data_IF_103076971633
#
_entry.id   IF_103076971633
#
_cell.length_a   1.000
_cell.length_b   1.000
_cell.length_c   1.000
_cell.angle_alpha   90.00
_cell.angle_beta   90.00
_cell.angle_gamma   90.00
#
_symmetry.space_group_name_H-M   'P 1'
#
loop_
_entity.id
_entity.type
_entity.pdbx_description
1 polymer ?
#
# COMPACT_ATOMS: atom_id res chain seq x y z
N UNK A 1 -4.81 16.48 -4.67
CA UNK A 1 -4.66 14.95 -5.06
C UNK A 1 -3.49 14.79 -5.93
N UNK A 2 -1.97 14.80 -5.69
CA UNK A 2 -1.28 15.03 -6.57
C UNK A 2 -0.81 13.57 -6.75
N UNK A 3 -1.13 12.70 -8.09
CA UNK A 3 -0.38 11.49 -8.49
C UNK A 3 0.94 11.62 -8.95
N UNK A 4 2.25 11.08 -8.36
CA UNK A 4 3.29 11.34 -8.22
C UNK A 4 3.72 11.22 -9.72
N UNK A 5 3.20 12.07 -10.67
CA UNK A 5 4.38 11.57 -11.99
C UNK A 5 3.84 10.70 -13.18
N UNK A 6 3.19 9.92 -12.87
CA UNK A 6 2.94 8.72 -13.66
C UNK A 6 1.54 9.23 -15.21
N UNK A 7 1.88 9.12 -16.16
CA UNK A 7 0.90 9.09 -16.48
C UNK A 7 -0.07 7.60 -17.56
N UNK A 8 -1.49 8.13 -17.12
CA UNK A 8 -1.81 7.02 -17.77
C UNK A 8 -2.26 6.57 -19.12
N UNK A 9 -1.93 5.40 -19.41
CA UNK A 9 -2.01 4.61 -20.77
C UNK A 9 -2.58 3.66 -21.06
N UNK A 10 -2.90 3.34 -22.35
CA UNK A 10 -3.81 2.02 -22.96
C UNK A 10 -3.06 1.00 -22.41
N UNK A 11 -3.48 -0.16 -21.88
CA UNK A 11 -2.47 -1.23 -21.52
C UNK A 11 -3.85 -2.73 -21.25
N UNK A 12 -2.64 -3.31 -20.28
CA UNK A 12 -3.01 -4.23 -19.78
C UNK A 12 -3.14 -4.00 -18.13
N UNK A 13 -4.02 -4.04 -17.08
CA UNK A 13 -4.19 -4.01 -15.49
C UNK A 13 -3.61 -5.69 -15.17
N UNK A 14 -2.49 -5.76 -14.52
CA UNK A 14 -1.69 -6.68 -14.06
C UNK A 14 -1.88 -7.24 -12.80
N UNK A 15 -2.78 -6.43 -11.97
CA UNK A 15 -3.84 -6.87 -10.77
C UNK A 15 -4.87 -7.96 -11.77
N UNK A 16 -5.92 -8.22 -10.73
CA UNK A 16 -6.96 -9.17 -10.45
C UNK A 16 -7.95 -8.88 -11.60
N UNK A 17 -8.15 -8.14 -11.82
CA UNK A 17 -9.50 -7.84 -12.97
C UNK A 17 -8.65 -8.00 -14.66
N UNK A 18 -7.28 -7.92 -14.94
CA UNK A 18 -6.56 -8.80 -16.06
C UNK A 18 -7.71 -7.55 -17.43
N UNK A 19 -8.42 -6.42 -17.26
CA UNK A 19 -8.90 -5.87 -18.27
C UNK A 19 -7.81 -5.34 -19.02
N UNK A 20 -7.48 -5.20 -20.30
CA UNK A 20 -7.11 -5.05 -21.49
C UNK A 20 -7.64 -3.81 -22.31
N UNK A 21 -6.76 -2.77 -22.46
CA UNK A 21 -7.43 -1.40 -23.65
C UNK A 21 -7.41 -0.50 -22.72
N UNK A 22 -7.99 -0.33 -21.57
CA UNK A 22 -8.36 0.04 -20.45
C UNK A 22 -6.92 1.13 -19.97
N UNK A 23 -7.11 2.38 -19.01
CA UNK A 23 -6.03 3.27 -18.56
C UNK A 23 -6.10 2.56 -17.63
N UNK A 24 -4.48 2.64 -17.71
CA UNK A 24 -3.46 1.85 -16.57
C UNK A 24 -2.32 2.88 -15.81
N UNK A 25 -1.98 3.04 -15.02
CA UNK A 25 -0.91 3.35 -14.18
C UNK A 25 0.72 2.58 -13.92
N UNK A 26 1.94 3.02 -14.18
CA UNK A 26 2.99 2.11 -13.43
C UNK A 26 3.17 2.19 -11.67
N UNK A 27 2.59 1.01 -11.23
CA UNK A 27 2.91 0.90 -9.76
C UNK A 27 4.14 0.33 -9.34
N UNK A 28 5.43 0.55 -10.33
CA UNK A 28 6.56 -0.20 -9.53
C UNK A 28 6.52 -1.10 -10.75
N UNK A 29 8.02 -1.54 -10.41
CA UNK A 29 8.83 -3.26 -10.89
C UNK A 29 8.26 -4.00 -10.06
N UNK A 30 7.93 -5.31 -10.80
CA UNK A 30 7.66 -6.54 -10.35
C UNK A 30 9.12 -7.37 -10.62
N UNK A 31 9.08 -8.38 -9.65
CA UNK A 31 9.93 -9.37 -9.58
C UNK A 31 9.70 -10.56 -9.59
N UNK A 32 10.49 -11.82 -10.14
CA UNK A 32 9.79 -13.10 -9.86
C UNK A 32 11.49 -13.70 -10.53
N UNK A 33 11.72 -14.60 -9.95
CA UNK A 33 13.14 -15.74 -10.72
C UNK A 33 14.36 -14.93 -11.18
N UNK A 34 14.69 -13.74 -10.99
CA UNK A 34 15.24 -12.82 -11.65
C UNK A 34 14.71 -12.22 -12.72
N UNK A 35 13.89 -11.99 -13.32
CA UNK A 35 12.72 -11.24 -14.15
C UNK A 35 12.30 -10.37 -13.52
N UNK A 36 12.57 -9.25 -14.22
CA UNK A 36 12.49 -7.69 -13.42
C UNK A 36 11.36 -7.10 -14.42
N UNK A 37 9.88 -6.77 -14.75
CA UNK A 37 9.16 -6.27 -15.32
C UNK A 37 8.46 -4.93 -14.71
N UNK A 38 7.59 -3.92 -15.87
CA UNK A 38 7.18 -2.94 -14.74
C UNK A 38 5.30 -3.33 -15.02
N UNK A 39 5.08 -2.74 -13.26
CA UNK A 39 3.66 -3.33 -13.04
C UNK A 39 2.92 -2.48 -13.36
N UNK A 40 1.35 -2.66 -14.05
CA UNK A 40 0.60 -1.91 -14.04
C UNK A 40 -0.88 -1.72 -13.58
N UNK A 41 -1.25 -0.86 -13.04
CA UNK A 41 -2.94 -0.98 -12.34
C UNK A 41 -4.06 -0.27 -13.28
N UNK A 42 -5.13 -0.28 -13.41
CA UNK A 42 -6.67 0.18 -13.43
C UNK A 42 -6.45 0.95 -12.18
N UNK A 43 -7.26 2.02 -12.62
CA UNK A 43 -8.28 2.65 -11.04
C UNK A 43 -8.36 2.16 -10.59
N UNK A 44 -9.48 1.29 -10.44
CA UNK A 44 -10.58 0.69 -9.57
C UNK A 44 -9.50 -0.58 -8.97
N UNK A 45 -8.45 -1.05 -9.28
CA UNK A 45 -7.68 -2.09 -8.51
C UNK A 45 -6.29 -1.17 -7.86
N UNK A 46 -6.30 0.02 -8.16
CA UNK A 46 -5.46 0.83 -7.54
C UNK A 46 -6.02 1.04 -6.19
N UNK A 47 -7.06 1.61 -6.53
CA UNK A 47 -7.96 2.42 -5.08
C UNK A 47 -7.97 0.50 -4.44
N UNK A 48 -8.34 -0.29 -4.83
CA UNK A 48 -8.64 -1.68 -3.96
C UNK A 48 -7.21 -1.91 -3.02
N UNK A 49 -6.04 -1.63 -3.85
CA UNK A 49 -4.82 -2.01 -3.43
C UNK A 49 -4.42 -0.94 -2.08
N UNK A 50 -4.68 0.69 -2.66
CA UNK A 50 -4.21 1.46 -1.28
C UNK A 50 -5.43 1.45 -0.08
N UNK A 51 -6.54 0.89 -0.03
CA UNK A 51 -6.96 0.67 0.68
C UNK A 51 -6.87 -0.84 1.66
N UNK A 52 -6.21 -1.63 0.86
CA UNK A 52 -5.56 -3.20 1.12
C UNK A 52 -4.52 -2.30 2.29
N UNK A 53 -3.47 -1.97 1.88
CA UNK A 53 -2.64 -1.13 2.34
C UNK A 53 -2.73 -0.25 3.32
N UNK A 54 -3.41 0.14 3.52
CA UNK A 54 -3.93 1.22 4.20
C UNK A 54 -4.46 0.61 5.87
N UNK A 55 -5.44 -0.77 5.08
CA UNK A 55 -5.93 -1.34 6.22
C UNK A 55 -4.50 -2.40 7.07
N UNK A 56 -3.67 -2.72 6.42
CA UNK A 56 -2.68 -3.47 6.82
C UNK A 56 -1.81 -2.71 8.06
N UNK A 57 -1.39 -1.46 7.35
CA UNK A 57 -0.87 -0.56 7.67
C UNK A 57 -1.03 0.02 9.56
N UNK A 58 -3.01 0.32 9.69
CA UNK A 58 -3.69 0.17 10.77
C UNK A 58 -3.78 -0.57 11.27
N UNK A 59 -3.77 -2.31 11.48
CA UNK A 59 -4.01 -2.86 11.55
C UNK A 59 -2.30 -3.39 12.33
N UNK A 60 -1.26 -2.98 11.95
CA UNK A 60 0.71 -3.58 12.26
C UNK A 60 0.45 -1.94 13.37
N UNK A 61 0.01 -0.88 13.01
CA UNK A 61 0.29 0.08 13.72
C UNK A 61 -0.51 0.82 14.60
N UNK A 62 -1.50 0.25 14.79
CA UNK A 62 -2.76 0.30 15.84
C UNK A 62 -2.53 0.30 17.31
N UNK A 63 -2.90 1.32 18.16
CA UNK A 63 -1.90 2.03 19.24
C UNK A 63 -1.29 1.46 19.97
N UNK A 64 -0.15 1.63 19.96
CA UNK A 64 1.22 1.37 20.09
C UNK A 64 0.57 1.34 21.89
N UNK A 65 0.45 1.14 22.65
CA UNK A 65 -0.22 1.31 24.16
C UNK A 65 0.70 1.83 24.42
N UNK A 66 0.18 3.39 24.51
CA UNK A 66 0.79 4.12 24.73
C UNK A 66 1.26 4.02 26.27
N UNK A 67 2.83 4.26 26.74
CA UNK A 67 2.97 3.94 27.90
C UNK A 67 2.65 4.63 29.51
N UNK A 68 2.48 3.66 29.89
CA UNK A 68 1.64 3.81 31.28
C UNK A 68 2.12 5.10 31.54
N UNK A 69 1.34 6.28 31.93
CA UNK A 69 2.09 7.59 32.33
C UNK A 69 1.99 7.82 33.94
N UNK A 70 3.25 6.94 34.93
CA UNK A 70 3.55 7.29 36.03
C UNK A 70 2.19 6.57 37.35
N UNK A 71 2.91 5.86 38.13
CA UNK A 71 3.00 6.77 39.96
C UNK A 71 3.22 5.66 40.54
N UNK A 72 4.47 6.29 41.71
CA UNK A 72 3.97 5.60 43.14
C UNK A 72 4.46 4.16 43.47
N UNK A 73 5.68 3.60 44.26
CA UNK A 73 6.39 3.61 45.29
C UNK A 73 7.58 3.70 45.67
N UNK A 74 7.68 4.64 46.58
CA UNK A 74 8.65 4.51 47.07
C UNK A 74 8.52 3.91 48.66
N UNK A 75 9.12 3.19 49.28
CA UNK A 75 8.85 2.85 50.83
C UNK A 75 10.32 2.56 51.14
N UNK A 76 11.06 3.53 52.00
CA UNK A 76 12.16 2.65 52.92
C UNK A 76 11.38 1.95 53.43
N UNK A 77 12.26 0.98 54.10
CA UNK A 77 12.11 0.07 55.21
C UNK A 77 13.25 -0.70 55.12
#
# INVERSE_FOLDING_TARGET
MTNNGHAWTPGMCWLYCRRTGIPVIWLGPATTEGIHAPMYGCAHCVAELEHMIRQHFIARNGPRASGNPGERQGTSE
#
